data_IF_053001056700
#
_entry.id   IF_053001056700
#
_cell.length_a   1.000
_cell.length_b   1.000
_cell.length_c   1.000
_cell.angle_alpha   90.00
_cell.angle_beta   90.00
_cell.angle_gamma   90.00
#
_symmetry.space_group_name_H-M   'P 1'
#
loop_
_entity.id
_entity.type
_entity.pdbx_description
1 polymer ?
#
# COMPACT_ATOMS: atom_id res chain seq x y z
N UNK A 1 17.22 3.07 -9.94
CA UNK A 1 17.59 2.99 -8.52
C UNK A 1 16.44 2.11 -8.13
N UNK A 2 17.03 1.55 -7.17
CA UNK A 2 15.92 0.61 -5.87
C UNK A 2 14.80 0.76 -5.49
N UNK A 3 13.93 0.99 -4.67
CA UNK A 3 12.70 1.04 -3.98
C UNK A 3 13.54 1.63 -2.53
N UNK A 4 14.03 0.64 -2.22
CA UNK A 4 14.71 0.38 -0.92
C UNK A 4 15.56 1.63 -0.56
N UNK A 5 16.67 1.61 -1.57
CA UNK A 5 17.94 3.09 -1.80
C UNK A 5 16.89 4.19 -1.87
N UNK A 6 16.23 4.46 -2.32
CA UNK A 6 15.21 5.71 -2.40
C UNK A 6 14.75 5.90 -1.24
N UNK A 7 14.00 4.60 -0.26
CA UNK A 7 13.41 4.81 1.24
C UNK A 7 14.76 5.20 1.80
N UNK A 8 15.66 4.74 2.21
CA UNK A 8 16.92 4.71 2.32
C UNK A 8 17.24 5.95 2.60
N UNK A 9 17.41 6.78 1.58
CA UNK A 9 17.89 8.08 0.71
C UNK A 9 16.97 8.93 1.69
N UNK A 10 15.73 8.94 2.16
CA UNK A 10 14.87 9.62 2.83
C UNK A 10 14.69 9.57 4.64
N UNK A 11 14.97 8.03 4.68
CA UNK A 11 14.70 7.89 6.04
C UNK A 11 16.25 7.14 6.26
N UNK A 12 17.59 7.86 6.73
CA UNK A 12 18.41 7.41 6.75
C UNK A 12 18.92 6.93 7.90
N UNK A 13 18.11 7.07 9.00
CA UNK A 13 18.91 6.61 10.19
C UNK A 13 17.87 5.15 10.59
N UNK A 14 16.67 4.91 9.80
CA UNK A 14 15.26 4.15 10.11
C UNK A 14 15.84 2.57 9.54
N UNK A 15 15.37 1.78 10.06
CA UNK A 15 14.75 0.11 9.94
C UNK A 15 14.11 0.75 8.53
N UNK A 16 14.21 -0.31 7.48
CA UNK A 16 13.26 -0.29 6.17
C UNK A 16 13.30 -1.73 6.16
N UNK A 17 11.72 -1.94 6.81
CA UNK A 17 11.67 -3.53 5.74
C UNK A 17 10.62 -3.92 4.95
N UNK A 18 11.21 -4.65 3.57
CA UNK A 18 10.17 -4.76 3.17
C UNK A 18 10.14 -6.01 2.43
N UNK A 19 8.59 -6.41 2.30
CA UNK A 19 7.97 -7.48 2.38
C UNK A 19 7.23 -7.96 0.77
N UNK A 20 7.21 -8.82 0.52
CA UNK A 20 5.97 -8.95 -0.26
C UNK A 20 4.66 -9.21 0.21
N UNK A 21 4.13 -8.78 -0.41
CA UNK A 21 2.22 -8.59 -0.11
C UNK A 21 1.61 -10.03 -0.88
N UNK A 22 1.48 -11.03 0.24
CA UNK A 22 0.36 -12.36 0.19
C UNK A 22 -0.88 -12.10 -0.22
N UNK A 23 -1.99 -12.60 -0.75
CA UNK A 23 -3.29 -12.38 -0.92
C UNK A 23 -3.66 -13.52 0.40
N UNK A 24 -4.68 -13.12 0.76
CA UNK A 24 -5.40 -13.19 2.14
C UNK A 24 -7.29 -13.11 1.79
N UNK A 25 -7.16 -12.28 1.45
CA UNK A 25 -8.64 -11.91 1.10
C UNK A 25 -8.91 -12.54 -0.36
N UNK A 26 -8.18 -11.88 -1.27
CA UNK A 26 -7.97 -12.25 -2.87
C UNK A 26 -8.22 -13.40 -3.51
N UNK A 27 -8.71 -13.71 -3.97
CA UNK A 27 -8.71 -15.22 -4.96
C UNK A 27 -7.57 -15.49 -5.38
N UNK A 28 -6.73 -15.08 -5.58
CA UNK A 28 -5.03 -15.21 -6.41
C UNK A 28 -3.93 -15.96 -5.24
N UNK A 29 -3.46 -16.54 -5.46
CA UNK A 29 -2.62 -17.56 -4.99
C UNK A 29 -1.11 -16.41 -4.69
N UNK A 30 -0.97 -15.70 -5.45
CA UNK A 30 0.24 -15.05 -5.23
C UNK A 30 -0.21 -13.47 -6.32
N UNK A 31 0.65 -12.55 -5.64
CA UNK A 31 0.84 -10.96 -7.00
C UNK A 31 1.83 -11.13 -7.55
N UNK A 32 2.75 -12.47 -7.82
CA UNK A 32 4.07 -12.44 -8.34
C UNK A 32 4.84 -11.79 -8.31
N UNK A 33 4.89 -10.85 -7.16
CA UNK A 33 5.98 -10.13 -6.53
C UNK A 33 5.63 -8.53 -7.42
N UNK A 34 4.68 -8.69 -7.50
CA UNK A 34 3.78 -7.46 -8.17
C UNK A 34 3.41 -6.48 -7.67
N UNK A 35 3.50 -6.82 -5.78
CA UNK A 35 2.86 -6.36 -4.91
C UNK A 35 3.89 -6.11 -3.54
N UNK A 36 4.33 -5.25 -3.26
CA UNK A 36 5.33 -4.90 -2.16
C UNK A 36 4.45 -4.40 -0.89
N UNK A 37 5.20 -4.76 0.71
CA UNK A 37 4.94 -3.54 1.79
C UNK A 37 6.15 -3.07 2.00
N UNK A 38 6.32 -1.53 2.39
CA UNK A 38 7.16 -1.16 2.87
C UNK A 38 7.27 -0.57 4.41
N UNK A 39 7.68 -1.17 5.46
CA UNK A 39 7.78 -0.87 7.21
C UNK A 39 8.70 0.26 7.59
N UNK A 40 8.87 1.03 7.59
CA UNK A 40 9.60 2.37 8.36
C UNK A 40 8.73 2.91 9.58
N UNK A 41 8.93 2.64 10.56
CA UNK A 41 8.54 3.11 12.02
C UNK A 41 7.11 2.97 11.74
N UNK A 42 6.28 3.51 11.90
CA UNK A 42 5.21 4.08 12.51
C UNK A 42 4.54 3.68 10.66
N UNK A 43 5.27 4.35 9.60
CA UNK A 43 4.75 4.40 8.24
C UNK A 43 4.94 3.03 7.95
N UNK A 44 3.50 2.50 6.65
CA UNK A 44 3.54 1.21 6.21
C UNK A 44 3.08 1.56 4.63
N UNK A 45 3.71 1.18 3.51
CA UNK A 45 3.89 1.93 2.15
C UNK A 45 3.42 0.34 1.56
N UNK A 46 2.36 0.58 0.75
CA UNK A 46 1.99 -0.39 -0.81
C UNK A 46 2.62 0.18 -1.83
N UNK A 47 3.79 -0.78 -2.51
CA UNK A 47 4.31 -0.37 -3.86
C UNK A 47 3.48 -1.57 -4.33
N UNK A 48 2.70 -0.88 -5.83
CA UNK A 48 2.81 -2.03 -6.89
C UNK A 48 3.23 -1.49 -8.21
N UNK A 49 4.19 -2.29 -8.90
CA UNK A 49 4.42 -2.39 -9.94
C UNK A 49 5.23 -1.25 -9.76
N UNK A 50 6.60 -1.37 -8.83
CA UNK A 50 7.60 0.17 -8.56
C UNK A 50 6.82 1.40 -8.40
N UNK A 51 5.74 1.60 -8.03
CA UNK A 51 4.77 2.81 -7.60
C UNK A 51 4.08 2.51 -6.38
N UNK A 52 4.30 3.93 -5.31
CA UNK A 52 3.71 4.40 -4.03
C UNK A 52 2.39 4.52 -4.60
N UNK A 53 1.05 3.19 -4.09
CA UNK A 53 -0.23 3.65 -4.32
C UNK A 53 -0.93 3.69 -3.13
N UNK A 54 -1.07 3.50 -2.08
CA UNK A 54 -1.62 3.36 -1.04
C UNK A 54 -0.53 3.66 0.12
N UNK A 55 -0.82 3.98 1.42
CA UNK A 55 -0.15 3.99 3.10
C UNK A 55 -0.92 4.46 3.98
N UNK A 56 -0.36 3.77 5.25
CA UNK A 56 -1.31 4.40 6.44
C UNK A 56 0.07 4.55 7.48
N UNK A 57 -0.47 5.53 9.03
CA UNK A 57 0.17 5.05 9.80
C UNK A 57 -0.20 4.14 10.90
N UNK A 58 0.32 3.69 11.28
CA UNK A 58 0.03 2.80 12.51
C UNK A 58 -0.45 3.28 13.98
N UNK A 59 0.35 4.29 14.41
CA UNK A 59 -0.31 5.20 15.53
C UNK A 59 -1.54 5.76 14.87
N UNK A 60 -1.34 6.66 13.77
CA UNK A 60 -2.77 7.61 13.86
C UNK A 60 -4.20 7.00 12.96
N UNK A 61 -3.62 5.70 12.66
CA UNK A 61 -4.56 4.80 11.92
C UNK A 61 -5.20 5.64 10.99
N UNK A 62 -5.13 6.22 10.41
CA UNK A 62 -5.10 6.79 8.58
C UNK A 62 -4.15 6.53 7.56
N UNK A 63 -4.96 6.11 6.50
CA UNK A 63 -4.85 5.71 5.54
C UNK A 63 -4.97 6.27 4.51
N UNK A 64 -4.46 6.84 3.53
CA UNK A 64 -4.92 7.04 1.85
C UNK A 64 -4.22 5.86 1.11
N UNK A 65 -5.06 6.29 0.33
CA UNK A 65 -4.93 5.47 -1.53
C UNK A 65 -4.46 6.77 -2.28
N UNK A 66 -3.63 6.14 -3.12
CA UNK A 66 -3.10 8.33 -3.62
C UNK A 66 -3.96 7.77 -5.27
N UNK A 67 -4.04 6.67 -5.79
CA UNK A 67 -4.92 6.42 -6.78
C UNK A 67 -5.21 4.66 -7.25
N UNK A 68 -6.43 4.84 -7.88
CA UNK A 68 -6.58 2.98 -8.04
C UNK A 68 -6.34 2.38 -9.31
N UNK A 69 -5.71 3.41 -9.99
CA UNK A 69 -4.52 3.03 -11.12
C UNK A 69 -5.60 2.07 -12.18
N UNK A 70 -5.18 0.87 -12.17
CA UNK A 70 -4.95 -0.16 -13.07
C UNK A 70 -6.45 -1.38 -12.14
N UNK A 71 -7.03 -2.01 -12.65
CA UNK A 71 -8.08 -3.13 -11.89
C UNK A 71 -6.91 -4.06 -10.86
N UNK A 72 -5.67 -4.80 -11.43
CA UNK A 72 -4.89 -5.23 -10.74
C UNK A 72 -4.08 -4.56 -9.65
N UNK A 73 -3.96 -3.17 -9.89
CA UNK A 73 -3.71 -2.36 -8.76
C UNK A 73 -4.34 -1.83 -7.79
N UNK A 74 -5.94 -2.06 -8.14
CA UNK A 74 -6.79 -2.10 -6.91
C UNK A 74 -7.12 -3.21 -6.69
N UNK A 75 -6.73 -5.02 -6.71
CA UNK A 75 -7.15 -5.93 -6.27
C UNK A 75 -5.61 -5.89 -5.17
N UNK A 76 -4.05 -5.08 -5.19
CA UNK A 76 -3.17 -4.89 -4.31
C UNK A 76 -3.81 -3.73 -3.25
N UNK A 77 -4.43 -3.05 -3.63
CA UNK A 77 -4.86 -1.70 -2.76
C UNK A 77 -6.00 -2.49 -1.68
N UNK A 78 -7.17 -3.37 -2.14
CA UNK A 78 -8.08 -4.10 -1.18
C UNK A 78 -7.58 -5.16 -0.28
N UNK A 79 -6.57 -5.36 -0.64
CA UNK A 79 -5.73 -7.27 0.36
C UNK A 79 -4.92 -5.91 1.03
N UNK A 80 -3.74 -4.64 0.65
CA UNK A 80 -3.45 -3.86 1.81
C UNK A 80 -3.94 -3.50 2.24
N UNK A 81 -4.94 -2.98 2.36
CA UNK A 81 -5.96 -2.21 3.62
C UNK A 81 -6.77 -3.33 3.93
N UNK A 82 -7.61 -4.33 3.75
CA UNK A 82 -7.95 -5.37 4.58
C UNK A 82 -6.85 -6.07 5.31
N UNK A 83 -6.13 -6.49 4.96
CA UNK A 83 -5.09 -7.00 6.24
C UNK A 83 -4.75 -5.87 7.14
N UNK A 84 -4.50 -4.76 6.41
CA UNK A 84 -4.39 -3.74 8.02
C UNK A 84 -5.26 -3.22 8.37
N UNK A 85 -6.71 -4.11 8.22
CA UNK A 85 -7.71 -3.75 8.87
C UNK A 85 -8.61 -2.58 8.71
N UNK A 86 -8.83 -1.93 7.41
CA UNK A 86 -9.09 -1.13 6.97
C UNK A 86 -10.23 -1.21 6.00
N UNK A 87 -11.20 -0.94 5.79
CA UNK A 87 -12.54 -1.16 4.89
C UNK A 87 -11.90 -0.73 3.54
N UNK A 88 -12.20 -2.57 2.93
CA UNK A 88 -12.25 -2.19 1.43
C UNK A 88 -13.09 -3.16 0.69
N UNK A 89 -14.19 -2.46 0.09
CA UNK A 89 -15.16 -3.21 -0.90
C UNK A 89 -15.50 -3.08 -2.26
N UNK A 90 -15.49 -1.71 -2.48
CA UNK A 90 -15.58 -1.12 -4.14
C UNK A 90 -14.28 0.15 -4.29
N UNK A 91 -14.27 0.24 -5.43
CA UNK A 91 -13.62 1.54 -5.89
C UNK A 91 -14.22 2.30 -5.45
N UNK A 92 -15.45 2.89 -5.73
CA UNK A 92 -16.10 3.56 -4.88
C UNK A 92 -16.16 4.57 -3.63
N UNK A 93 -16.46 3.11 -2.77
CA UNK A 93 -15.72 3.25 -1.23
C UNK A 93 -14.57 3.88 -1.38
N UNK A 94 -13.47 3.07 -2.10
CA UNK A 94 -12.12 3.54 -1.32
C UNK A 94 -11.31 4.76 -1.92
N UNK A 95 -12.46 5.00 -3.33
CA UNK A 95 -12.39 6.30 -3.53
C UNK A 95 -12.55 7.41 -2.31
N UNK A 96 -13.77 7.34 -1.85
CA UNK A 96 -14.60 8.39 -0.99
C UNK A 96 -13.93 8.25 0.44
N UNK A 97 -13.31 7.22 0.60
CA UNK A 97 -13.09 7.19 1.95
C UNK A 97 -11.17 7.38 2.09
N UNK A 98 -10.54 6.74 1.35
CA UNK A 98 -8.97 6.90 1.26
C UNK A 98 -8.73 8.03 0.12
N UNK A 99 -9.13 8.37 -0.92
CA UNK A 99 -8.43 9.12 -1.26
C UNK A 99 -8.96 10.44 -1.14
N UNK A 100 -7.93 12.03 -1.31
CA UNK A 100 -8.17 13.31 -0.96
C UNK A 100 -8.41 13.79 -2.60
N UNK A 101 -9.81 14.66 -2.38
CA UNK A 101 -9.80 15.40 -3.61
C UNK A 101 -8.80 16.58 -3.61
N UNK A 102 -8.76 16.51 -4.90
CA UNK A 102 -7.87 17.72 -5.58
C UNK A 102 -8.79 19.02 -5.41
N UNK A 103 -8.87 20.02 -4.45
CA UNK A 103 -9.96 20.75 -4.95
C UNK A 103 -9.44 21.33 -5.50
#
# INVERSE_FOLDING_TARGET
MEIKELFQKFYPNSNISIMELCPCYDSAQSFYGKAKVIEIENDVFLISYNTIVAFYNRETKIAEVVDTYSATTLRHIKEFLRQSGFKAETKKQIERDYMKEVA
#
